data_IF_072999241504
#
_entry.id   IF_072999241504
#
_cell.length_a   1.000
_cell.length_b   1.000
_cell.length_c   1.000
_cell.angle_alpha   90.00
_cell.angle_beta   90.00
_cell.angle_gamma   90.00
#
_symmetry.space_group_name_H-M   'P 1'
#
loop_
_entity.id
_entity.type
_entity.pdbx_description
1 polymer ?
#
# COMPACT_ATOMS: atom_id res chain seq x y z
N UNK A 1 33.93 -16.59 -1.98
CA UNK A 1 33.31 -16.21 -3.37
C UNK A 1 33.63 -15.56 -4.17
N UNK A 2 34.06 -14.45 -3.97
CA UNK A 2 34.57 -13.05 -4.96
C UNK A 2 35.49 -14.60 -6.02
N UNK A 3 36.32 -14.89 -5.76
CA UNK A 3 37.31 -15.55 -6.71
C UNK A 3 36.10 -16.26 -7.86
N UNK A 4 35.51 -17.14 -7.71
CA UNK A 4 34.34 -18.11 -8.71
C UNK A 4 33.99 -16.97 -9.19
N UNK A 5 33.51 -15.92 -8.49
CA UNK A 5 32.37 -14.99 -9.73
C UNK A 5 33.45 -14.44 -10.82
N UNK A 6 34.55 -13.67 -10.63
CA UNK A 6 35.81 -13.46 -11.41
C UNK A 6 35.71 -14.70 -12.18
N UNK A 7 36.07 -15.84 -12.00
CA UNK A 7 36.63 -17.09 -12.96
C UNK A 7 35.44 -17.22 -13.94
N UNK A 8 34.04 -16.79 -13.31
CA UNK A 8 32.88 -17.23 -14.03
C UNK A 8 32.12 -16.20 -15.08
N UNK A 9 33.01 -15.01 -15.04
CA UNK A 9 32.36 -13.85 -15.68
C UNK A 9 31.65 -13.03 -15.17
N UNK A 10 31.05 -13.63 -13.66
CA UNK A 10 29.82 -12.78 -13.43
C UNK A 10 30.55 -11.18 -12.53
N UNK A 11 29.91 -10.41 -12.42
CA UNK A 11 30.08 -9.36 -12.26
C UNK A 11 28.97 -9.24 -10.77
N UNK A 12 30.27 -8.92 -9.73
CA UNK A 12 29.90 -8.37 -8.66
C UNK A 12 29.11 -7.18 -8.30
N UNK A 13 27.54 -7.98 -7.81
CA UNK A 13 26.61 -6.40 -7.58
C UNK A 13 27.49 -5.29 -7.04
N UNK A 14 28.08 -3.99 -7.36
CA UNK A 14 27.85 -3.14 -6.91
C UNK A 14 27.47 -2.96 -5.50
N UNK A 15 28.04 -2.94 -4.39
CA UNK A 15 27.24 -2.45 -2.85
C UNK A 15 26.55 -1.06 -3.36
N UNK A 16 25.30 -0.63 -3.71
CA UNK A 16 24.74 0.32 -3.59
C UNK A 16 25.25 1.49 -2.64
N UNK A 17 25.84 2.40 -2.24
CA UNK A 17 26.13 3.37 -1.13
C UNK A 17 24.70 3.09 -0.45
N UNK A 18 24.64 2.88 0.49
CA UNK A 18 23.68 3.41 1.45
C UNK A 18 22.84 4.80 1.09
N UNK A 19 21.17 5.16 0.72
CA UNK A 19 21.19 6.08 0.46
C UNK A 19 21.64 7.08 1.49
N UNK A 20 22.22 7.99 1.43
CA UNK A 20 22.37 8.97 2.51
C UNK A 20 20.61 9.17 2.66
N UNK A 21 19.91 9.55 3.67
CA UNK A 21 18.80 10.34 4.31
C UNK A 21 19.46 11.48 4.38
N UNK A 22 18.47 12.13 3.07
CA UNK A 22 18.69 13.71 3.29
C UNK A 22 17.78 13.91 4.30
N UNK A 23 18.88 14.48 5.51
CA UNK A 23 17.91 14.49 6.20
C UNK A 23 17.60 16.26 5.69
N UNK A 24 16.99 16.81 5.30
CA UNK A 24 16.60 18.44 5.84
C UNK A 24 16.74 18.97 7.49
N UNK A 25 17.74 19.54 7.30
CA UNK A 25 18.06 20.24 8.87
C UNK A 25 16.94 21.27 9.28
N UNK A 26 16.32 22.04 8.41
CA UNK A 26 15.73 22.94 8.25
C UNK A 26 14.12 22.91 8.75
N UNK A 27 13.87 21.74 9.24
CA UNK A 27 11.70 21.29 10.02
C UNK A 27 11.15 21.53 8.88
N UNK A 28 11.31 21.58 8.13
CA UNK A 28 10.59 21.99 6.63
C UNK A 28 9.23 20.62 6.85
N UNK A 29 9.43 19.40 7.05
CA UNK A 29 8.72 18.28 6.68
C UNK A 29 8.44 17.63 7.91
N UNK A 30 7.20 17.97 8.21
CA UNK A 30 6.25 17.63 9.76
C UNK A 30 6.19 16.75 9.02
N UNK A 31 5.58 15.18 8.55
CA UNK A 31 5.39 14.51 8.50
C UNK A 31 4.30 14.31 9.77
N UNK A 32 2.66 14.12 9.43
CA UNK A 32 1.72 13.82 10.62
C UNK A 32 2.02 12.50 11.04
N UNK A 33 2.51 11.96 12.14
CA UNK A 33 2.84 10.61 12.56
C UNK A 33 1.28 10.05 12.91
N UNK A 34 0.79 9.15 12.55
CA UNK A 34 -0.39 8.83 13.23
C UNK A 34 -0.03 8.07 14.37
N UNK A 35 -1.23 8.20 15.32
CA UNK A 35 -1.13 8.05 17.30
C UNK A 35 -1.99 7.16 17.66
N UNK A 36 -3.19 6.86 16.70
CA UNK A 36 -4.02 6.24 17.18
C UNK A 36 -4.82 5.18 15.54
N UNK A 37 -5.27 3.67 15.89
CA UNK A 37 -6.28 3.06 15.01
C UNK A 37 -7.17 4.26 14.42
N UNK A 38 -7.09 4.22 12.84
CA UNK A 38 -8.22 4.99 11.95
C UNK A 38 -7.52 6.63 12.36
N UNK A 39 -6.32 7.10 12.71
CA UNK A 39 -5.86 7.91 12.60
C UNK A 39 -5.74 8.86 11.15
N UNK A 40 -4.81 7.97 10.68
CA UNK A 40 -4.35 8.42 8.77
C UNK A 40 -4.19 6.85 7.92
N UNK A 41 -5.14 6.77 7.22
CA UNK A 41 -5.11 6.13 6.06
C UNK A 41 -4.40 6.70 5.28
N UNK A 42 -3.88 5.76 4.22
CA UNK A 42 -2.55 6.01 3.04
C UNK A 42 -3.10 4.88 1.57
N UNK A 43 -3.28 5.66 0.33
CA UNK A 43 -3.35 4.88 -0.21
C UNK A 43 -2.80 4.94 -1.19
N UNK A 44 -2.52 4.04 -2.61
CA UNK A 44 -1.68 4.09 -3.09
C UNK A 44 -2.38 2.91 -4.71
N UNK A 45 -1.78 3.03 -5.98
CA UNK A 45 -1.94 2.39 -7.08
C UNK A 45 -0.61 1.73 -7.65
N UNK A 46 -0.61 0.45 -7.65
CA UNK A 46 0.26 -0.83 -8.34
C UNK A 46 -0.52 -0.73 -9.78
N UNK A 47 0.41 -1.22 -10.69
CA UNK A 47 0.08 -1.62 -12.10
C UNK A 47 1.10 -2.60 -12.16
N UNK A 48 -0.12 -3.90 -12.82
CA UNK A 48 0.54 -5.31 -13.46
C UNK A 48 -0.16 -5.49 -14.62
N UNK A 49 0.51 -5.96 -15.58
CA UNK A 49 -0.22 -6.99 -16.63
C UNK A 49 -0.18 -8.33 -16.42
N UNK A 50 -1.55 -8.93 -17.25
CA UNK A 50 -1.94 -10.36 -17.41
C UNK A 50 -0.78 -10.61 -18.47
N UNK A 51 -0.77 -12.08 -18.49
CA UNK A 51 -0.60 -12.89 -19.47
C UNK A 51 -0.39 -12.75 -20.82
N UNK A 52 -1.73 -12.35 -21.16
CA UNK A 52 -2.39 -11.28 -22.15
C UNK A 52 -1.92 -10.20 -22.81
N UNK A 53 -1.05 -9.52 -22.22
CA UNK A 53 -0.56 -8.13 -21.44
C UNK A 53 -1.50 -7.16 -21.20
N UNK A 54 -2.82 -7.20 -21.13
CA UNK A 54 -3.61 -6.89 -20.90
C UNK A 54 -3.23 -6.11 -19.14
N UNK A 55 -3.49 -4.76 -19.29
CA UNK A 55 -3.26 -4.18 -17.80
C UNK A 55 -4.25 -4.16 -16.96
N UNK A 56 -3.78 -4.34 -15.82
CA UNK A 56 -4.56 -4.49 -14.50
C UNK A 56 -4.06 -3.57 -13.10
N UNK A 57 -4.87 -3.05 -12.84
CA UNK A 57 -4.48 -1.83 -11.41
C UNK A 57 -5.09 -2.36 -10.30
N UNK A 58 -3.94 -2.25 -9.55
CA UNK A 58 -4.60 -2.45 -7.99
C UNK A 58 -4.65 -1.40 -7.01
N UNK A 59 -5.75 -0.72 -6.34
CA UNK A 59 -5.67 0.11 -5.51
C UNK A 59 -5.49 -0.40 -4.04
N UNK A 60 -4.49 -0.43 -3.29
CA UNK A 60 -4.03 -0.74 -2.10
C UNK A 60 -4.26 0.53 -0.84
N UNK A 61 -5.07 0.30 0.47
CA UNK A 61 -5.12 1.18 1.27
C UNK A 61 -4.72 0.59 2.36
N UNK A 62 -4.08 1.57 3.44
CA UNK A 62 -3.55 0.81 4.18
C UNK A 62 -3.29 1.87 5.76
N UNK A 63 -3.71 1.10 6.93
CA UNK A 63 -4.08 1.89 8.13
C UNK A 63 -2.22 2.10 8.41
N UNK A 64 -1.95 3.40 8.49
CA UNK A 64 -0.28 4.02 8.98
C UNK A 64 -0.06 3.76 10.50
N UNK A 65 -0.99 3.35 11.49
CA UNK A 65 -1.11 2.99 12.84
C UNK A 65 -0.99 1.59 13.06
N UNK A 66 -1.57 0.66 12.72
CA UNK A 66 -1.86 -0.33 12.66
C UNK A 66 -1.08 -1.34 11.71
N UNK A 67 -0.87 -0.50 10.38
CA UNK A 67 0.14 -1.43 9.25
C UNK A 67 -0.63 -2.44 8.93
N UNK A 68 -1.82 -2.54 9.28
CA UNK A 68 -2.98 -3.37 8.52
C UNK A 68 -3.21 -2.74 6.91
N UNK A 69 -3.31 -3.43 5.79
CA UNK A 69 -3.93 -3.69 4.91
C UNK A 69 -5.33 -3.22 4.57
N UNK A 70 -6.33 -3.05 4.95
CA UNK A 70 -7.41 -2.43 4.43
C UNK A 70 -8.22 -3.28 3.68
N UNK A 71 -7.66 -2.54 2.11
CA UNK A 71 -8.18 -2.95 1.19
C UNK A 71 -7.37 -3.04 -0.03
N UNK A 72 -7.24 -4.20 -1.00
CA UNK A 72 -6.78 -3.89 -2.22
C UNK A 72 -7.98 -4.38 -3.24
N UNK A 73 -8.17 -3.02 -4.40
CA UNK A 73 -9.13 -3.21 -5.12
C UNK A 73 -8.32 -3.34 -6.64
N UNK A 74 -8.59 -4.37 -7.23
CA UNK A 74 -8.26 -5.24 -8.63
C UNK A 74 -8.90 -4.49 -9.23
N UNK A 75 -9.01 -3.83 -10.48
CA UNK A 75 -9.70 -3.58 -11.60
C UNK A 75 -8.69 -3.42 -13.24
N UNK A 76 -9.17 -3.40 -13.85
CA UNK A 76 -8.49 -3.49 -15.73
C UNK A 76 -8.43 -1.84 -15.50
N UNK A 77 -9.32 -1.14 -15.11
CA UNK A 77 -9.05 0.43 -15.31
C UNK A 77 -9.85 0.63 -13.43
N UNK A 78 -8.98 1.84 -12.83
CA UNK A 78 -9.72 2.44 -11.29
C UNK A 78 -9.89 3.76 -11.96
N UNK A 79 -10.95 3.92 -11.85
CA UNK A 79 -11.48 5.56 -11.81
C UNK A 79 -12.16 6.23 -10.51
N UNK A 80 -12.43 7.45 -10.79
CA UNK A 80 -12.78 8.13 -9.07
C UNK A 80 -13.52 7.61 -8.78
N UNK A 81 -14.67 6.90 -9.04
CA UNK A 81 -15.96 6.19 -8.70
C UNK A 81 -15.62 4.98 -8.23
N UNK A 82 -14.76 4.24 -8.61
CA UNK A 82 -13.91 2.92 -7.68
C UNK A 82 -13.20 3.07 -6.43
N UNK A 83 -12.61 4.37 -6.68
CA UNK A 83 -12.13 4.71 -5.48
C UNK A 83 -13.48 5.16 -4.47
N UNK A 84 -13.77 5.35 -4.78
CA UNK A 84 -14.66 6.45 -3.78
C UNK A 84 -15.96 5.07 -2.99
N UNK A 85 -16.26 4.09 -4.20
CA UNK A 85 -16.93 3.37 -3.53
C UNK A 85 -16.03 2.60 -2.77
N UNK A 86 -14.73 2.29 -2.66
CA UNK A 86 -13.75 1.34 -2.08
C UNK A 86 -13.69 1.86 -0.61
N UNK A 87 -13.28 3.36 -0.78
CA UNK A 87 -13.20 4.07 0.38
C UNK A 87 -14.86 4.19 0.98
N UNK A 88 -15.95 4.15 0.82
CA UNK A 88 -17.06 4.43 1.36
C UNK A 88 -17.59 2.97 1.91
N UNK A 89 -17.70 2.01 1.97
CA UNK A 89 -17.58 0.64 2.34
C UNK A 89 -16.49 0.28 3.28
N UNK A 90 -14.99 0.89 3.44
CA UNK A 90 -14.53 1.09 4.21
C UNK A 90 -14.91 1.83 5.66
N UNK A 91 -15.23 2.96 4.95
CA UNK A 91 -15.90 3.64 6.11
C UNK A 91 -17.31 2.98 7.10
N UNK A 92 -17.80 2.64 6.33
CA UNK A 92 -18.67 2.14 6.94
C UNK A 92 -18.40 0.47 7.76
N UNK A 93 -17.15 -0.21 7.32
CA UNK A 93 -16.76 -1.10 8.23
C UNK A 93 -15.93 -0.91 9.66
N UNK A 94 -15.64 0.02 8.80
CA UNK A 94 -14.07 0.46 10.19
C UNK A 94 -14.43 1.44 10.61
N UNK A 95 -14.90 2.62 10.16
CA UNK A 95 -15.22 3.40 11.10
C UNK A 95 -14.78 5.34 9.64
N UNK A 96 -14.41 5.90 10.28
CA UNK A 96 -14.49 7.76 9.51
C UNK A 96 -12.94 7.55 10.27
N UNK A 97 -12.05 7.75 9.11
CA UNK A 97 -9.90 7.79 9.75
C UNK A 97 -10.49 9.79 9.56
N UNK A 98 -9.55 10.03 10.15
CA UNK A 98 -9.32 11.34 10.58
C UNK A 98 -8.63 11.90 9.38
N UNK A 99 -7.68 11.33 8.75
CA UNK A 99 -6.75 11.54 7.35
C UNK A 99 -6.70 10.56 6.23
N UNK A 100 -6.65 11.07 5.23
CA UNK A 100 -6.48 10.23 4.23
C UNK A 100 -5.54 11.03 3.07
N UNK A 101 -4.30 10.13 3.52
CA UNK A 101 -2.63 10.65 2.58
C UNK A 101 -2.51 9.66 1.39
N UNK A 102 -2.57 10.59 -0.01
CA UNK A 102 -2.71 9.95 -1.28
C UNK A 102 -1.27 10.41 -1.81
N UNK A 103 -0.49 10.04 -2.55
CA UNK A 103 0.09 10.98 -3.85
C UNK A 103 -0.89 11.32 -4.89
N UNK A 104 -0.40 11.98 -5.87
CA UNK A 104 -0.67 13.41 -6.61
C UNK A 104 -1.44 12.44 -8.11
N UNK A 105 -2.12 11.50 -7.48
CA UNK A 105 -2.46 11.17 -9.03
C UNK A 105 -2.68 11.86 -9.85
N UNK A 106 -3.81 11.09 -11.66
CA UNK A 106 -4.32 12.47 -12.31
C UNK A 106 -5.06 13.40 -11.77
N UNK A 107 -5.01 14.42 -12.00
CA UNK A 107 -5.77 15.47 -11.21
C UNK A 107 -7.15 15.44 -11.30
N UNK A 108 -8.06 15.21 -11.93
CA UNK A 108 -9.29 14.74 -12.28
C UNK A 108 -9.86 13.65 -11.19
N UNK A 109 -9.13 12.33 -10.98
CA UNK A 109 -9.59 11.37 -10.21
C UNK A 109 -9.72 11.53 -8.45
N UNK A 110 -8.07 12.87 -8.11
CA UNK A 110 -8.03 13.15 -7.02
C UNK A 110 -8.90 14.53 -6.62
N UNK A 111 -8.95 15.19 -7.74
CA UNK A 111 -10.19 16.52 -6.99
C UNK A 111 -11.76 15.80 -6.71
N UNK A 112 -12.08 14.81 -7.37
CA UNK A 112 -13.58 14.20 -6.90
C UNK A 112 -13.69 13.34 -5.66
N UNK A 113 -12.44 12.92 -5.31
CA UNK A 113 -12.49 12.14 -4.34
C UNK A 113 -12.06 12.77 -3.06
N UNK A 114 -11.14 14.30 -3.60
CA UNK A 114 -10.98 15.11 -2.54
C UNK A 114 -11.67 15.90 -1.68
N UNK A 115 -13.23 15.99 -2.84
CA UNK A 115 -14.20 16.83 -2.62
C UNK A 115 -15.60 15.99 -1.92
N UNK A 116 -15.14 14.74 -2.00
CA UNK A 116 -16.20 14.03 -1.42
C UNK A 116 -15.91 13.68 0.06
N UNK A 117 -14.10 13.23 0.26
CA UNK A 117 -13.40 13.19 1.52
C UNK A 117 -13.63 14.03 2.75
N UNK A 118 -13.80 15.90 1.96
CA UNK A 118 -13.76 16.71 2.71
C UNK A 118 -15.51 16.78 2.92
N UNK A 119 -16.71 16.10 2.52
CA UNK A 119 -18.18 16.32 2.49
C UNK A 119 -17.85 15.25 3.80
N UNK A 120 -17.59 14.14 4.11
CA UNK A 120 -17.92 12.99 5.15
C UNK A 120 -16.36 13.73 5.97
N UNK A 121 -16.08 14.77 5.99
CA UNK A 121 -15.24 15.37 7.22
C UNK A 121 -13.90 14.95 7.45
N UNK A 122 -13.33 13.47 6.00
CA UNK A 122 -11.79 13.67 6.26
C UNK A 122 -11.12 14.62 6.06
N UNK A 123 -9.79 14.92 6.05
CA UNK A 123 -9.03 15.59 5.88
C UNK A 123 -7.71 14.67 5.03
N UNK A 124 -7.50 15.80 3.98
CA UNK A 124 -6.39 14.98 2.61
C UNK A 124 -5.33 15.85 3.05
N UNK A 125 -4.44 14.72 3.17
CA UNK A 125 -2.58 14.76 3.25
C UNK A 125 -2.26 14.16 2.19
N UNK A 126 -1.58 15.48 1.30
CA UNK A 126 -1.00 15.15 -0.19
C UNK A 126 0.70 15.35 -0.35
N UNK A 127 0.87 13.90 -0.63
CA UNK A 127 2.80 14.20 -0.66
C UNK A 127 3.06 15.38 -1.37
N UNK A 128 4.13 16.02 -1.06
CA UNK A 128 4.68 16.97 -2.27
C UNK A 128 5.84 16.27 -3.17
N UNK A 129 4.91 16.91 -4.18
CA UNK A 129 6.34 16.23 -5.30
C UNK A 129 7.76 16.13 -4.88
N UNK A 130 8.40 14.93 -5.22
CA UNK A 130 9.48 15.13 -4.51
C UNK A 130 9.97 14.26 -3.21
N UNK A 131 9.01 14.33 -2.28
CA UNK A 131 8.87 13.55 -0.91
C UNK A 131 8.52 12.72 -0.85
N UNK A 132 8.60 10.97 -1.46
CA UNK A 132 8.32 9.60 -1.57
C UNK A 132 8.12 9.30 -0.03
N UNK A 133 8.80 9.90 1.10
CA UNK A 133 8.99 9.29 2.41
C UNK A 133 7.92 9.54 3.03
N UNK A 134 7.25 10.30 2.78
CA UNK A 134 5.61 11.06 3.37
C UNK A 134 4.42 9.38 2.92
N UNK A 135 4.40 9.07 1.86
CA UNK A 135 3.63 7.87 1.29
C UNK A 135 4.31 6.30 1.44
N UNK A 136 5.51 6.35 2.31
CA UNK A 136 6.14 5.38 2.67
C UNK A 136 5.90 4.18 3.36
N UNK A 137 4.78 4.39 4.00
CA UNK A 137 3.64 3.53 4.56
C UNK A 137 3.30 2.47 3.17
N UNK A 138 2.33 2.55 2.89
CA UNK A 138 1.41 1.84 1.38
C UNK A 138 2.76 1.73 0.48
N UNK A 139 3.54 2.40 0.07
CA UNK A 139 5.07 1.76 -0.31
C UNK A 139 5.82 1.07 -0.30
N UNK A 140 5.69 0.12 0.85
CA UNK A 140 5.89 -0.41 2.06
C UNK A 140 5.47 -2.13 1.95
N UNK A 141 4.32 -1.72 1.51
CA UNK A 141 3.00 -3.17 1.27
C UNK A 141 3.20 -3.03 0.02
N UNK A 142 3.10 -1.98 -0.78
CA UNK A 142 3.10 -2.57 -2.16
C UNK A 142 4.53 -2.96 -2.68
N UNK A 143 5.86 -2.68 -1.69
CA UNK A 143 6.54 -3.11 -2.16
C UNK A 143 7.01 -4.92 -1.92
N UNK A 144 6.43 -5.07 -0.79
CA UNK A 144 6.13 -6.34 -0.20
C UNK A 144 4.84 -7.34 -1.40
N UNK A 145 3.84 -6.41 -1.31
CA UNK A 145 3.11 -7.62 -2.76
C UNK A 145 3.79 -7.81 -3.64
N UNK A 146 4.58 -6.66 -4.21
CA UNK A 146 5.77 -6.92 -5.86
C UNK A 146 5.86 -8.12 -5.08
N UNK A 147 6.98 -8.11 -4.38
CA UNK A 147 8.05 -8.99 -4.06
C UNK A 147 7.66 -10.71 -3.62
N UNK A 148 6.61 -10.99 -3.29
CA UNK A 148 6.18 -11.66 -2.54
C UNK A 148 4.85 -12.68 -3.07
N UNK A 149 4.26 -11.74 -4.36
CA UNK A 149 3.20 -12.31 -4.77
C UNK A 149 3.00 -11.67 -6.34
N UNK A 150 3.26 -10.24 -6.90
CA UNK A 150 3.18 -10.08 -7.94
C UNK A 150 4.04 -10.33 -9.05
N UNK A 151 5.66 -10.41 -8.61
CA UNK A 151 7.06 -10.42 -9.74
C UNK A 151 7.21 -11.93 -9.36
N UNK A 152 6.43 -12.65 -8.53
CA UNK A 152 6.52 -14.48 -8.84
C UNK A 152 5.51 -15.05 -9.44
N UNK A 153 4.16 -14.66 -9.34
CA UNK A 153 3.33 -15.06 -10.33
C UNK A 153 3.12 -14.72 -12.18
N UNK A 154 2.81 -15.68 -12.50
CA UNK A 154 1.87 -15.21 -14.26
C UNK A 154 0.28 -15.55 -13.88
N UNK A 155 -0.14 -14.26 -14.36
CA UNK A 155 -1.52 -14.37 -14.08
C UNK A 155 -2.43 -14.69 -15.51
N UNK A 156 -3.13 -15.36 -15.24
CA UNK A 156 -3.52 -15.86 -16.82
C UNK A 156 -4.96 -14.50 -17.14
N UNK A 157 -5.72 -14.44 -15.71
CA UNK A 157 -7.32 -13.19 -15.58
C UNK A 157 -6.85 -12.52 -14.53
N UNK A 158 -7.54 -11.56 -14.79
CA UNK A 158 -8.01 -10.38 -13.43
C UNK A 158 -8.58 -10.98 -12.34
N UNK A 159 -9.43 -12.40 -12.54
CA UNK A 159 -10.16 -12.88 -11.74
C UNK A 159 -9.25 -13.77 -10.41
N UNK A 160 -8.02 -13.94 -11.11
CA UNK A 160 -6.63 -14.74 -10.56
C UNK A 160 -6.12 -13.93 -9.71
N UNK A 161 -5.58 -12.69 -10.01
CA UNK A 161 -5.01 -11.64 -9.63
C UNK A 161 -6.11 -11.37 -8.29
N UNK A 162 -7.18 -10.97 -8.40
CA UNK A 162 -7.98 -10.69 -7.57
C UNK A 162 -8.04 -11.64 -6.19
N UNK A 163 -8.32 -13.09 -6.62
CA UNK A 163 -8.09 -14.32 -5.76
C UNK A 163 -6.82 -14.04 -4.80
N UNK A 164 -5.54 -14.28 -5.80
CA UNK A 164 -4.43 -14.26 -5.18
C UNK A 164 -4.13 -12.79 -3.91
N UNK A 165 -4.34 -12.50 -4.63
CA UNK A 165 -3.97 -10.66 -3.92
C UNK A 165 -5.14 -10.33 -2.55
N UNK A 166 -6.52 -11.19 -2.63
CA UNK A 166 -6.86 -11.14 -1.33
C UNK A 166 -6.46 -12.08 -0.12
N UNK A 167 -6.07 -13.65 -0.92
CA UNK A 167 -5.33 -14.46 -0.03
C UNK A 167 -4.02 -13.69 0.56
N UNK A 168 -2.92 -12.74 -0.41
CA UNK A 168 -2.64 -12.49 0.67
C UNK A 168 -2.44 -11.34 1.41
N UNK A 169 -3.25 -10.49 1.24
CA UNK A 169 -3.81 -8.86 1.73
C UNK A 169 -3.98 -10.09 3.92
N UNK A 170 -4.82 -11.01 3.46
CA UNK A 170 -5.36 -11.68 4.76
C UNK A 170 -4.11 -12.38 5.21
N UNK A 171 -3.33 -13.23 4.35
CA UNK A 171 -1.75 -13.51 4.99
C UNK A 171 -0.67 -12.14 5.75
N UNK A 172 -1.01 -11.18 5.10
CA UNK A 172 -0.64 -10.38 5.29
C UNK A 172 -0.71 -9.57 6.74
N UNK A 173 -1.94 -9.31 6.66
CA UNK A 173 -2.76 -8.94 7.86
C UNK A 173 -2.48 -10.03 9.19
N UNK A 174 -2.91 -11.55 9.14
CA UNK A 174 -3.18 -12.06 10.23
C UNK A 174 -1.87 -13.13 10.62
N UNK A 175 -0.91 -13.13 9.49
CA UNK A 175 -0.11 -14.17 9.52
C UNK A 175 1.48 -13.50 9.70
N UNK A 176 1.95 -12.82 8.96
CA UNK A 176 2.83 -11.76 8.33
C UNK A 176 3.27 -11.06 9.36
N UNK A 177 4.59 -11.82 10.07
CA UNK A 177 5.58 -11.01 11.46
C UNK A 177 5.84 -9.83 10.76
N UNK A 178 5.55 -8.45 11.58
CA UNK A 178 6.39 -7.39 11.01
C UNK A 178 7.24 -6.42 12.14
N UNK A 179 8.58 -6.55 11.77
CA UNK A 179 9.82 -5.64 12.64
C UNK A 179 9.02 -4.78 13.56
N UNK A 180 8.52 -3.36 12.68
CA UNK A 180 7.67 -2.32 13.66
C UNK A 180 6.73 -2.79 14.70
N UNK A 181 5.97 -3.84 14.66
CA UNK A 181 5.41 -4.25 15.62
C UNK A 181 5.45 -5.54 16.54
N UNK A 182 6.92 -5.74 16.51
CA UNK A 182 7.36 -6.33 17.46
C UNK A 182 7.21 -7.93 16.96
N UNK A 183 6.98 -8.07 15.61
CA UNK A 183 7.03 -9.38 14.83
C UNK A 183 5.44 -10.33 15.32
N UNK A 184 4.63 -9.28 15.79
CA UNK A 184 3.33 -9.11 15.49
C UNK A 184 2.87 -9.21 14.08
N UNK A 185 1.87 -9.83 13.46
CA UNK A 185 0.84 -9.42 12.57
C UNK A 185 0.08 -8.22 12.48
N UNK A 186 -0.45 -7.69 11.36
CA UNK A 186 -0.73 -5.73 11.81
C UNK A 186 -2.58 -6.69 12.41
N UNK A 187 -2.94 -7.25 12.26
CA UNK A 187 -4.68 -7.32 12.59
C UNK A 187 -4.48 -8.75 13.13
N UNK A 188 -4.05 -9.50 13.79
CA UNK A 188 -4.56 -10.91 14.48
C UNK A 188 -5.57 -11.17 15.02
N UNK A 189 -6.49 -10.02 15.68
CA UNK A 189 -7.80 -10.35 16.14
C UNK A 189 -8.95 -10.54 15.26
N UNK A 190 -8.56 -10.57 13.41
CA UNK A 190 -9.35 -10.71 12.69
C UNK A 190 -9.18 -12.49 12.24
N UNK A 191 -8.49 -13.13 13.18
CA UNK A 191 -8.55 -14.92 12.80
C UNK A 191 -9.61 -15.45 13.68
N UNK A 192 -9.95 -15.29 14.31
CA UNK A 192 -11.48 -15.62 15.75
C UNK A 192 -11.97 -15.65 14.52
N UNK A 193 -13.02 -16.56 14.59
CA UNK A 193 -13.89 -16.81 13.97
C UNK A 193 -15.31 -16.25 14.58
N UNK A 194 -16.00 -15.30 13.81
CA UNK A 194 -17.45 -14.54 14.48
C UNK A 194 -17.63 -15.84 15.10
N UNK A 195 -17.79 -15.67 16.41
CA UNK A 195 -19.15 -16.48 17.20
C UNK A 195 -20.10 -16.00 16.68
N UNK A 196 -21.14 -16.67 15.80
CA UNK A 196 -22.38 -16.22 15.58
C UNK A 196 -22.85 -16.27 17.12
N UNK A 197 -23.63 -15.42 17.44
CA UNK A 197 -24.67 -15.22 18.26
C UNK A 197 -25.90 -15.27 18.09
#
# INVERSE_FOLDING_TARGET
>A
MERIWRREGLKVPQRQPPRRRLWLTDGACVRLRPQQPNHVWAYDFVARRTEDGRPVKLLTIVDEYTRECLAIEVARRLRSDDVLFCLAELLVHRGVPTHIRSDTGPEFAAKAVRQWLQRVGVQTLFSEPGSPWENGYVESVNGKLRDELLNRELFATRWEVQVLVERWRRHYNQIRPHRALGLRPPAPETIAPQQCA
#
